data_IF_042476801208
#
_entry.id   IF_042476801208
#
_cell.length_a   1.000
_cell.length_b   1.000
_cell.length_c   1.000
_cell.angle_alpha   90.00
_cell.angle_beta   90.00
_cell.angle_gamma   90.00
#
_symmetry.space_group_name_H-M   'P 1'
#
loop_
_entity.id
_entity.type
_entity.pdbx_description
1 polymer ?
#
# COMPACT_ATOMS: atom_id res chain seq x y z
N UNK A 1 -0.81 40.10 7.45
CA UNK A 1 -1.63 39.91 6.79
C UNK A 1 -1.37 38.01 6.65
N UNK A 2 -2.84 37.45 7.35
CA UNK A 2 -2.88 36.04 7.14
C UNK A 2 -3.11 36.25 5.11
N UNK A 3 -2.24 34.98 4.43
CA UNK A 3 -2.47 34.72 3.15
C UNK A 3 -3.84 34.79 2.76
N UNK A 4 -4.43 35.36 2.03
CA UNK A 4 -6.19 34.73 1.39
C UNK A 4 -5.59 34.11 0.52
N UNK A 5 -6.19 32.74 0.63
CA UNK A 5 -6.09 31.46 -0.30
C UNK A 5 -6.46 32.11 -1.48
N UNK A 6 -5.61 31.81 -2.54
CA UNK A 6 -5.46 32.03 -3.61
C UNK A 6 -7.03 31.41 -4.71
N UNK A 7 -7.65 32.44 -5.49
CA UNK A 7 -9.34 31.67 -5.79
C UNK A 7 -8.51 30.97 -7.28
N UNK A 8 -8.64 29.54 -6.86
CA UNK A 8 -8.46 28.63 -7.61
C UNK A 8 -8.86 29.14 -9.26
N UNK A 9 -8.31 28.66 -10.31
CA UNK A 9 -8.77 28.62 -11.86
C UNK A 9 -10.02 27.86 -12.16
N UNK A 10 -10.76 27.44 -12.51
CA UNK A 10 -11.88 27.04 -12.97
C UNK A 10 -11.36 25.94 -13.48
N UNK A 11 -11.17 24.66 -13.06
CA UNK A 11 -10.75 23.71 -13.70
C UNK A 11 -9.45 23.05 -13.92
N UNK A 12 -8.91 23.65 -12.86
CA UNK A 12 -7.36 22.72 -12.53
C UNK A 12 -7.75 21.87 -11.11
N UNK A 13 -7.16 20.18 -11.35
CA UNK A 13 -7.12 19.46 -10.51
C UNK A 13 -5.91 19.32 -9.45
N UNK A 14 -6.29 18.56 -8.65
CA UNK A 14 -5.57 19.00 -7.32
C UNK A 14 -4.19 18.41 -7.72
N UNK A 15 -2.80 18.84 -8.01
CA UNK A 15 -1.86 18.25 -8.01
C UNK A 15 -1.52 17.13 -6.49
N UNK A 16 -1.37 15.85 -7.22
CA UNK A 16 -1.28 14.59 -6.52
C UNK A 16 0.64 14.35 -6.21
N UNK A 17 0.81 14.16 -4.95
CA UNK A 17 1.98 14.54 -4.52
C UNK A 17 2.14 12.85 -3.55
N UNK A 18 2.71 11.86 -3.57
CA UNK A 18 3.73 10.79 -2.69
C UNK A 18 4.51 10.80 -2.10
N UNK A 19 4.70 10.65 -0.98
CA UNK A 19 5.78 10.41 -0.32
C UNK A 19 5.81 9.27 0.14
N UNK A 20 7.37 8.48 -0.57
CA UNK A 20 7.70 7.23 0.25
C UNK A 20 8.66 7.34 0.91
N UNK A 21 8.95 5.97 1.81
CA UNK A 21 10.58 5.60 2.34
C UNK A 21 9.80 4.64 3.48
N UNK A 22 11.23 4.37 3.59
CA UNK A 22 11.59 2.82 4.78
C UNK A 22 10.73 3.35 6.08
N UNK A 23 10.19 2.56 6.93
CA UNK A 23 9.67 3.25 8.13
C UNK A 23 10.72 3.20 9.06
N UNK A 24 10.30 5.03 9.45
CA UNK A 24 11.16 5.36 10.49
C UNK A 24 12.44 6.62 9.96
N UNK A 25 11.94 6.39 8.50
CA UNK A 25 12.87 7.63 7.79
C UNK A 25 12.37 8.99 8.35
N UNK A 26 11.31 9.33 8.77
CA UNK A 26 10.72 10.59 8.89
C UNK A 26 10.09 11.27 7.99
N UNK A 27 8.72 10.33 7.19
CA UNK A 27 7.93 10.60 5.80
C UNK A 27 6.93 11.66 6.37
N UNK A 28 6.63 10.86 7.83
CA UNK A 28 5.58 11.79 7.81
C UNK A 28 6.00 13.61 8.95
N UNK A 29 7.08 13.53 8.91
CA UNK A 29 7.90 14.59 9.54
C UNK A 29 8.01 15.86 8.12
N UNK A 30 8.70 14.80 6.97
CA UNK A 30 8.53 15.42 6.20
C UNK A 30 7.50 16.16 5.34
N UNK A 31 6.65 15.39 5.26
CA UNK A 31 4.67 15.82 4.92
C UNK A 31 4.82 16.52 5.52
N UNK A 32 4.66 16.72 6.63
CA UNK A 32 3.91 17.56 7.32
C UNK A 32 4.61 19.22 7.30
N UNK A 33 6.11 19.01 7.42
CA UNK A 33 6.66 20.36 6.77
C UNK A 33 6.51 20.71 5.44
N UNK A 34 6.30 19.90 4.42
CA UNK A 34 5.91 20.39 3.15
C UNK A 34 4.76 20.49 3.04
N UNK A 35 3.64 20.42 3.13
CA UNK A 35 2.05 20.77 3.55
C UNK A 35 2.35 22.01 3.73
N UNK A 36 2.73 22.39 5.22
CA UNK A 36 2.64 23.62 6.04
C UNK A 36 3.27 24.26 4.91
N UNK A 37 4.35 24.13 4.67
CA UNK A 37 5.04 25.52 3.82
C UNK A 37 4.37 25.53 2.50
N UNK A 38 3.93 24.43 1.64
CA UNK A 38 3.01 24.80 1.04
C UNK A 38 1.87 26.09 1.06
N UNK A 39 1.14 25.39 2.45
CA UNK A 39 -0.32 26.40 2.96
C UNK A 39 0.60 27.92 3.19
N UNK A 40 1.65 27.77 3.95
CA UNK A 40 1.82 29.93 4.12
C UNK A 40 2.48 30.06 2.82
N UNK A 41 2.55 29.39 1.18
CA UNK A 41 2.87 30.15 0.48
C UNK A 41 1.46 30.31 -0.51
N UNK A 42 0.22 29.85 0.38
CA UNK A 42 -0.83 30.64 -0.20
C UNK A 42 -1.73 29.29 -1.07
N UNK A 43 -1.26 28.09 -0.97
CA UNK A 43 -1.99 26.98 -1.53
C UNK A 43 -3.11 26.62 -0.24
N UNK A 44 -4.05 26.29 -0.66
CA UNK A 44 -5.11 24.90 -0.20
C UNK A 44 -4.40 23.13 -0.26
N UNK A 45 -4.11 22.65 0.72
CA UNK A 45 -3.14 21.90 0.73
C UNK A 45 -4.01 20.92 1.84
N UNK A 46 -4.00 19.51 1.07
CA UNK A 46 -4.43 18.32 2.09
C UNK A 46 -3.56 17.45 2.69
N UNK A 47 -3.14 16.67 3.35
CA UNK A 47 -2.55 15.63 3.77
C UNK A 47 -3.31 14.63 3.99
N UNK A 48 -3.01 13.64 3.62
CA UNK A 48 -3.60 12.35 3.69
C UNK A 48 -2.11 10.81 4.15
N UNK A 49 -2.56 10.29 5.43
CA UNK A 49 -2.29 10.18 5.95
C UNK A 49 -2.26 8.26 5.56
N UNK A 50 -1.30 7.78 4.92
CA UNK A 50 -1.81 6.16 4.31
C UNK A 50 -0.56 5.16 4.37
N UNK A 51 -0.43 5.44 5.63
CA UNK A 51 0.18 4.22 6.55
C UNK A 51 -0.60 3.65 7.87
N UNK A 52 -0.82 2.44 8.09
CA UNK A 52 -0.99 1.70 9.14
C UNK A 52 -0.99 2.02 10.07
N UNK A 53 0.53 2.78 10.84
CA UNK A 53 0.78 3.55 11.99
C UNK A 53 0.01 4.86 12.02
N UNK A 54 -1.07 5.80 11.21
CA UNK A 54 -2.21 6.62 11.80
C UNK A 54 -1.69 7.57 12.41
N UNK A 55 -0.40 7.83 12.41
CA UNK A 55 -0.40 9.25 12.95
C UNK A 55 0.76 10.22 11.85
N UNK A 56 0.62 10.54 10.86
CA UNK A 56 0.53 10.88 9.70
C UNK A 56 0.44 12.44 10.00
N UNK A 57 -0.42 13.25 10.58
CA UNK A 57 -1.59 14.30 10.94
C UNK A 57 -0.89 14.81 12.15
N UNK A 58 -0.51 14.24 12.51
CA UNK A 58 -0.63 14.48 13.96
C UNK A 58 -0.14 15.60 14.93
N UNK A 59 1.33 15.91 14.04
CA UNK A 59 2.25 17.19 13.80
C UNK A 59 1.50 18.27 13.60
N UNK A 60 0.64 17.94 12.29
CA UNK A 60 -0.01 18.75 11.94
C UNK A 60 -0.98 19.43 12.49
N UNK A 61 -1.58 18.56 13.27
CA UNK A 61 -2.73 19.11 14.41
C UNK A 61 -2.21 19.14 15.64
N UNK A 62 -0.61 19.38 16.05
CA UNK A 62 -0.58 20.32 17.16
C UNK A 62 -0.61 18.86 18.23
N UNK A 63 -0.05 17.71 18.17
CA UNK A 63 -0.65 16.70 18.49
C UNK A 63 -1.90 15.60 18.90
N UNK A 64 -2.80 16.04 18.23
CA UNK A 64 -4.06 15.68 18.18
C UNK A 64 -4.03 14.67 17.06
N UNK A 65 -4.58 13.58 17.83
CA UNK A 65 -4.51 11.91 16.91
C UNK A 65 -6.13 11.94 16.12
N UNK A 66 -5.93 12.09 14.93
CA UNK A 66 -7.40 12.06 14.29
C UNK A 66 -7.74 10.72 13.76
N UNK A 67 -9.44 10.62 14.38
CA UNK A 67 -9.67 9.47 13.91
C UNK A 67 -9.52 9.18 12.50
N UNK A 68 -9.56 7.33 11.74
CA UNK A 68 -8.92 6.58 10.76
C UNK A 68 -10.65 6.87 10.34
N UNK A 69 -10.55 6.89 8.67
CA UNK A 69 -11.63 6.57 7.77
C UNK A 69 -12.00 5.57 8.37
N UNK A 70 -11.21 4.46 8.18
CA UNK A 70 -11.73 2.56 8.46
C UNK A 70 -12.61 2.84 9.72
N UNK A 71 -12.08 3.91 11.12
CA UNK A 71 -13.00 3.89 11.76
C UNK A 71 -13.90 4.64 11.98
N UNK A 72 -13.92 5.96 11.68
CA UNK A 72 -15.47 6.50 11.39
C UNK A 72 -16.56 5.59 10.81
N UNK A 73 -15.98 5.26 9.26
CA UNK A 73 -16.77 4.34 8.57
C UNK A 73 -17.63 3.36 9.43
N UNK A 74 -16.69 2.61 10.19
CA UNK A 74 -17.51 1.67 11.22
C UNK A 74 -18.47 1.59 12.04
N UNK A 75 -18.13 3.41 12.26
CA UNK A 75 -19.08 3.68 13.11
C UNK A 75 -20.13 4.24 12.77
N UNK A 76 -20.24 4.68 11.20
CA UNK A 76 -21.49 4.94 10.75
C UNK A 76 -22.31 3.66 10.58
N UNK A 77 -21.54 2.70 10.42
CA UNK A 77 -21.69 1.05 9.90
C UNK A 77 -22.55 0.69 10.80
N UNK A 78 -21.64 0.61 11.87
CA UNK A 78 -22.74 0.23 13.23
C UNK A 78 -23.65 0.66 13.42
N UNK A 79 -24.21 2.16 13.58
CA UNK A 79 -25.34 2.98 13.48
C UNK A 79 -26.45 2.49 12.38
N UNK A 80 -25.71 1.95 11.10
CA UNK A 80 -27.11 1.75 10.03
C UNK A 80 -26.57 3.17 9.28
N UNK A 81 -25.96 4.24 9.36
CA UNK A 81 -25.74 5.51 8.93
C UNK A 81 -24.83 5.67 7.67
N UNK A 82 -24.59 4.29 6.81
CA UNK A 82 -23.48 4.51 6.21
C UNK A 82 -23.63 5.67 4.87
N UNK A 83 -24.82 5.89 4.64
CA UNK A 83 -25.09 7.15 3.73
C UNK A 83 -24.88 8.62 4.06
N UNK A 84 -24.78 8.47 5.65
CA UNK A 84 -24.61 9.67 5.96
C UNK A 84 -22.90 9.95 6.08
N UNK A 85 -22.32 9.29 5.35
CA UNK A 85 -21.02 9.43 5.60
C UNK A 85 -20.17 10.10 5.21
N UNK A 86 -19.70 11.12 5.11
CA UNK A 86 -19.39 12.62 3.97
C UNK A 86 -17.92 12.89 4.33
N UNK A 87 -17.40 13.62 3.17
CA UNK A 87 -16.13 14.32 3.47
C UNK A 87 -15.62 14.81 4.71
N UNK A 88 -16.88 16.10 5.44
CA UNK A 88 -16.18 16.53 6.76
C UNK A 88 -16.34 15.53 7.96
N UNK A 89 -16.75 14.56 7.82
CA UNK A 89 -16.40 13.25 8.76
C UNK A 89 -15.03 12.80 9.11
N UNK A 90 -14.40 12.71 7.93
CA UNK A 90 -13.22 12.52 7.68
C UNK A 90 -11.78 13.01 7.00
N UNK A 91 -12.17 14.35 6.89
CA UNK A 91 -11.22 15.30 6.43
C UNK A 91 -11.69 16.98 7.69
N UNK A 92 -10.62 16.83 8.45
CA UNK A 92 -10.47 17.66 9.25
C UNK A 92 -9.41 19.05 8.76
N UNK A 93 -9.73 19.92 9.66
CA UNK A 93 -9.12 21.40 9.32
C UNK A 93 -8.17 21.91 9.99
N UNK A 94 -6.85 22.81 10.11
CA UNK A 94 -6.29 23.00 11.27
C UNK A 94 -5.91 24.75 11.10
N UNK A 95 -5.25 25.35 11.78
CA UNK A 95 -4.90 26.45 11.25
C UNK A 95 -3.14 26.36 11.91
N UNK A 96 -2.09 26.60 10.84
CA UNK A 96 -0.66 26.32 11.51
C UNK A 96 -0.18 28.00 11.19
N UNK A 97 1.22 27.98 12.11
CA UNK A 97 1.59 29.17 12.47
C UNK A 97 0.96 30.53 13.05
N UNK A 98 0.67 30.11 14.29
CA UNK A 98 -0.26 31.52 14.63
C UNK A 98 -1.70 32.05 13.83
N UNK A 99 -1.70 30.90 12.68
CA UNK A 99 -3.46 31.27 11.84
C UNK A 99 -2.73 32.12 10.84
N UNK A 100 -1.19 31.48 10.57
CA UNK A 100 -1.14 32.10 9.18
C UNK A 100 -1.93 31.41 7.81
N UNK A 101 -1.96 30.08 7.90
CA UNK A 101 -2.54 29.80 6.64
C UNK A 101 -3.35 28.45 7.65
N UNK A 102 -4.64 27.87 6.97
CA UNK A 102 -5.10 26.59 7.10
C UNK A 102 -4.69 25.61 6.05
N UNK A 103 -4.52 24.45 6.90
CA UNK A 103 -4.24 23.05 6.11
C UNK A 103 -5.53 22.03 6.56
N UNK A 104 -5.45 21.50 5.80
CA UNK A 104 -6.60 19.81 5.90
C UNK A 104 -5.57 18.38 6.15
N UNK A 105 -6.38 17.62 6.57
CA UNK A 105 -5.60 16.28 7.38
C UNK A 105 -6.52 15.52 7.31
N UNK A 106 -6.31 14.50 7.09
CA UNK A 106 -7.01 13.16 7.02
C UNK A 106 -6.45 11.81 7.19
N UNK A 107 -6.24 10.62 7.90
CA UNK A 107 -5.89 9.44 8.27
C UNK A 107 -6.60 8.56 7.56
N UNK A 108 -5.96 8.14 6.25
CA UNK A 108 -6.95 6.82 5.58
C UNK A 108 -7.19 5.77 6.67
N UNK A 109 -5.45 5.49 7.00
CA UNK A 109 -5.26 4.47 7.99
C UNK A 109 -5.31 3.18 7.22
N UNK A 110 -4.49 2.09 8.19
CA UNK A 110 -4.84 0.50 7.78
C UNK A 110 -5.88 -0.49 8.85
N UNK A 111 -5.68 -1.45 8.55
CA UNK A 111 -7.14 -2.28 9.30
C UNK A 111 -6.14 -2.71 11.06
N UNK A 112 -7.16 -2.93 11.73
CA UNK A 112 -6.16 -3.21 12.94
C UNK A 112 -5.27 -3.92 13.31
N UNK A 113 -4.85 -3.57 14.36
CA UNK A 113 -3.03 -4.25 14.52
C UNK A 113 -3.14 -6.01 14.48
N UNK A 114 -2.36 -6.68 13.65
CA UNK A 114 -2.59 -7.72 13.80
C UNK A 114 -3.78 -8.57 12.70
N UNK A 115 -4.46 -7.74 12.12
CA UNK A 115 -5.55 -8.24 11.17
C UNK A 115 -6.12 -6.98 10.14
N UNK A 116 -6.60 -8.07 9.39
CA UNK A 116 -6.45 -7.80 7.93
C UNK A 116 -5.60 -7.77 6.43
N UNK A 117 -5.59 -6.54 5.62
CA UNK A 117 -4.49 -6.49 5.05
C UNK A 117 -3.90 -4.86 4.74
N UNK A 118 -3.62 -4.42 4.76
CA UNK A 118 -2.82 -2.97 5.07
C UNK A 118 -3.74 -2.14 3.86
N UNK A 119 -2.73 -2.84 2.64
CA UNK A 119 -3.51 -2.54 1.16
C UNK A 119 -4.78 -2.47 1.00
N UNK A 120 -5.15 -3.41 1.23
CA UNK A 120 -7.13 -3.18 1.25
C UNK A 120 -7.60 -2.02 1.78
N UNK A 121 -7.15 -1.61 2.51
CA UNK A 121 -7.92 -0.53 3.93
C UNK A 121 -7.51 0.63 3.11
N UNK A 122 -6.03 1.21 2.40
CA UNK A 122 -5.49 2.24 1.93
C UNK A 122 -6.57 2.21 0.61
N UNK A 123 -6.54 1.01 -0.41
CA UNK A 123 -7.61 0.91 -1.45
C UNK A 123 -9.21 1.30 -0.96
N UNK A 124 -9.37 1.05 -0.23
CA UNK A 124 -10.70 1.36 0.40
C UNK A 124 -11.25 2.66 0.66
N UNK A 125 -10.08 3.00 1.33
CA UNK A 125 -10.30 4.83 1.74
C UNK A 125 -10.38 5.52 0.30
N UNK A 126 -9.19 5.34 -0.58
CA UNK A 126 -9.17 5.91 -1.74
C UNK A 126 -10.65 5.89 -2.72
N UNK A 127 -11.22 4.73 -2.34
CA UNK A 127 -12.69 4.74 -3.40
C UNK A 127 -13.56 5.53 -2.74
N UNK A 128 -13.60 5.44 -1.38
CA UNK A 128 -14.46 6.70 0.13
C UNK A 128 -13.79 8.21 -0.94
N UNK A 129 -12.69 8.84 -1.13
CA UNK A 129 -12.32 9.56 -0.94
C UNK A 129 -12.72 9.98 -2.65
N UNK A 130 -12.79 9.53 -3.10
CA UNK A 130 -13.35 9.42 -4.53
C UNK A 130 -14.93 9.80 -4.79
N UNK A 131 -15.75 8.75 -3.80
CA UNK A 131 -17.16 9.14 -4.21
C UNK A 131 -17.13 10.37 -3.46
N UNK A 132 -16.93 10.64 -2.25
CA UNK A 132 -16.80 12.39 -1.61
C UNK A 132 -16.46 13.38 -2.52
N UNK A 133 -15.83 13.27 -3.97
CA UNK A 133 -15.45 13.94 -4.91
C UNK A 133 -14.38 14.45 -4.81
N UNK A 134 -13.26 14.24 -4.24
CA UNK A 134 -11.82 14.59 -4.12
C UNK A 134 -11.20 15.14 -4.74
N UNK A 135 -11.98 14.69 -6.48
CA UNK A 135 -11.26 15.24 -7.84
C UNK A 135 -12.25 17.13 -7.66
N UNK A 136 -12.98 17.28 -7.12
CA UNK A 136 -13.81 18.49 -7.45
C UNK A 136 -13.58 19.31 -6.54
N UNK A 137 -12.97 19.20 -5.82
CA UNK A 137 -12.70 19.71 -4.28
C UNK A 137 -11.32 20.42 -4.87
N UNK A 138 -11.59 21.76 -4.48
CA UNK A 138 -10.69 23.35 -4.39
C UNK A 138 -9.79 23.00 -3.58
N UNK A 139 -8.98 22.05 -3.67
CA UNK A 139 -7.23 21.91 -3.55
C UNK A 139 -6.39 22.19 -4.52
N UNK A 140 -5.16 22.69 -3.99
CA UNK A 140 -4.01 22.82 -5.13
C UNK A 140 -3.63 21.50 -4.78
N UNK A 141 -3.22 20.78 -3.64
CA UNK A 141 -2.09 19.79 -3.38
C UNK A 141 -2.97 18.71 -2.43
N UNK A 142 -2.78 17.69 -3.24
CA UNK A 142 -2.62 16.55 -2.08
C UNK A 142 -1.44 15.54 -1.94
N UNK A 143 -1.28 15.78 -0.89
CA UNK A 143 0.46 15.27 -0.46
C UNK A 143 -0.01 14.09 0.56
N UNK A 144 0.43 12.86 0.13
CA UNK A 144 0.08 11.80 0.46
C UNK A 144 1.22 10.94 1.44
N UNK A 145 1.70 10.52 2.65
CA UNK A 145 2.29 9.90 3.12
C UNK A 145 1.95 8.21 3.30
N UNK A 146 3.14 7.50 2.55
CA UNK A 146 2.85 6.02 2.22
C UNK A 146 4.19 5.35 2.99
N UNK A 147 3.41 4.24 2.83
CA UNK A 147 4.19 3.70 3.95
C UNK A 147 5.24 2.27 2.68
N UNK A 148 6.61 2.57 2.27
CA UNK A 148 7.20 1.83 1.38
C UNK A 148 8.64 1.38 1.65
N UNK A 149 8.14 0.39 3.02
CA UNK A 149 8.73 -0.53 3.25
C UNK A 149 8.45 -1.78 2.63
N UNK A 150 7.59 -1.89 2.02
CA UNK A 150 6.74 -2.84 1.24
C UNK A 150 6.23 -2.17 0.15
N UNK A 151 6.73 -2.24 -1.47
CA UNK A 151 5.52 -1.42 -2.56
C UNK A 151 4.81 -2.50 -3.55
N UNK A 152 3.92 -3.23 -2.45
CA UNK A 152 3.16 -5.06 -3.51
C UNK A 152 2.11 -4.48 -2.61
N UNK A 153 0.52 -5.01 -3.79
CA UNK A 153 -0.92 -4.92 -3.64
C UNK A 153 -0.92 -3.34 -3.33
N UNK A 154 -2.26 -2.89 -2.08
CA UNK A 154 -2.63 -1.84 -2.28
C UNK A 154 -1.56 -0.85 -1.62
N UNK A 155 -0.26 -1.20 -1.06
CA UNK A 155 0.64 -0.01 -1.23
C UNK A 155 1.35 0.43 -2.12
N UNK A 156 1.22 -0.19 -3.59
CA UNK A 156 1.46 0.20 -4.72
C UNK A 156 0.22 0.70 -5.66
N UNK A 157 -0.55 0.67 -5.04
CA UNK A 157 -2.28 1.46 -5.55
C UNK A 157 -1.66 3.03 -6.08
N UNK A 158 -1.17 4.07 -5.31
CA UNK A 158 -0.99 5.34 -5.66
C UNK A 158 0.08 5.17 -7.47
N UNK A 159 0.37 4.35 -7.02
CA UNK A 159 1.86 4.00 -8.59
C UNK A 159 0.89 3.30 -9.60
N UNK A 160 0.38 2.50 -9.15
CA UNK A 160 -0.61 1.27 -10.02
C UNK A 160 -1.95 1.90 -10.74
N UNK A 161 -2.55 2.31 -10.36
CA UNK A 161 -3.22 3.57 -10.51
C UNK A 161 -3.44 4.53 -10.74
N UNK A 162 -2.28 5.48 -11.04
CA UNK A 162 -1.78 6.79 -11.24
C UNK A 162 -2.69 7.38 -10.49
N UNK A 163 -2.79 7.37 -8.97
CA UNK A 163 -3.28 8.03 -8.32
C UNK A 163 -2.74 9.74 -7.73
N UNK A 164 -1.27 8.89 -7.70
CA UNK A 164 0.04 9.66 -7.81
C UNK A 164 0.34 10.52 -8.98
N UNK A 165 0.55 11.58 -9.48
CA UNK A 165 1.40 11.86 -10.37
C UNK A 165 2.86 12.39 -10.63
N UNK A 166 3.01 12.44 -9.25
CA UNK A 166 4.64 13.15 -8.51
C UNK A 166 4.95 12.50 -7.75
N UNK A 167 5.63 11.77 -7.40
CA UNK A 167 6.49 10.63 -6.19
C UNK A 167 8.02 11.28 -5.57
N UNK A 168 7.77 11.28 -4.44
CA UNK A 168 9.19 11.92 -3.76
C UNK A 168 9.92 10.80 -3.04
N UNK A 169 11.18 9.90 -2.67
CA UNK A 169 11.60 9.08 -2.24
C UNK A 169 12.85 9.72 -0.99
N UNK A 170 11.91 9.40 -0.02
CA UNK A 170 12.36 9.72 1.08
C UNK A 170 13.31 8.65 2.05
N UNK A 171 14.87 9.01 1.81
CA UNK A 171 16.24 8.09 2.10
C UNK A 171 16.97 8.68 3.11
N UNK A 172 18.03 7.52 3.55
CA UNK A 172 18.83 8.19 4.70
C UNK A 172 20.42 7.74 4.28
N UNK A 173 21.78 8.19 4.50
CA UNK A 173 22.69 7.35 3.84
C UNK A 173 22.67 5.85 4.26
N UNK A 174 21.69 5.16 4.73
CA UNK A 174 21.93 3.51 5.32
C UNK A 174 21.73 2.59 3.84
N UNK A 175 22.44 1.44 4.51
CA UNK A 175 21.92 0.25 3.31
C UNK A 175 20.07 0.37 2.95
N UNK A 176 19.63 -0.18 4.58
CA UNK A 176 17.75 -0.38 4.22
C UNK A 176 17.63 0.69 3.70
N UNK A 177 17.44 1.49 3.71
CA UNK A 177 16.60 3.13 3.65
C UNK A 177 17.25 3.18 1.59
N UNK A 178 17.95 2.89 1.47
CA UNK A 178 18.51 3.12 0.33
C UNK A 178 17.87 2.09 -0.64
N UNK A 179 18.25 0.53 0.14
CA UNK A 179 17.11 -0.28 -0.57
C UNK A 179 15.95 0.05 -0.91
N UNK A 180 14.94 0.19 0.17
CA UNK A 180 13.49 0.14 -0.02
C UNK A 180 13.46 1.59 -0.85
N UNK A 181 14.39 2.34 -0.92
CA UNK A 181 14.72 3.80 -2.05
C UNK A 181 14.46 2.90 -3.59
N UNK A 182 15.68 1.91 -4.05
CA UNK A 182 15.55 1.45 -5.02
C UNK A 182 14.41 0.08 -5.53
N UNK A 183 13.47 -0.26 -4.34
CA UNK A 183 12.53 -0.91 -4.36
C UNK A 183 11.00 -0.10 -5.15
N UNK A 184 11.36 1.23 -4.70
CA UNK A 184 10.02 1.91 -4.63
C UNK A 184 10.31 2.44 -6.30
N UNK A 185 11.43 2.89 -6.61
CA UNK A 185 11.80 3.50 -8.03
C UNK A 185 11.96 1.96 -9.07
N UNK A 186 12.08 0.70 -8.54
CA UNK A 186 11.89 -0.32 -9.33
C UNK A 186 10.11 -0.26 -9.44
N UNK A 187 9.78 -0.35 -8.81
CA UNK A 187 7.91 -0.66 -8.61
C UNK A 187 7.36 0.54 -9.91
N UNK A 188 7.91 1.93 -9.42
CA UNK A 188 7.66 2.89 -10.27
C UNK A 188 7.73 2.77 -11.72
N UNK A 189 9.52 2.38 -12.04
CA UNK A 189 9.38 1.77 -13.35
C UNK A 189 8.42 1.19 -14.26
N UNK A 190 8.56 0.08 -13.63
CA UNK A 190 7.43 -1.42 -13.52
C UNK A 190 5.98 -0.53 -14.11
N UNK A 191 5.31 0.00 -13.18
CA UNK A 191 4.54 0.77 -13.61
C UNK A 191 4.36 1.52 -14.57
N UNK A 192 5.16 2.36 -14.91
CA UNK A 192 5.16 3.03 -15.66
C UNK A 192 5.24 2.28 -17.29
N UNK A 193 6.05 1.22 -17.48
CA UNK A 193 6.25 0.91 -18.43
C UNK A 193 4.84 0.08 -18.39
N UNK A 194 4.03 -0.38 -17.81
CA UNK A 194 2.79 -0.44 -18.11
C UNK A 194 1.89 0.49 -18.47
N UNK A 195 2.26 1.72 -18.41
CA UNK A 195 1.11 2.45 -19.45
C UNK A 195 0.71 3.76 -18.22
N UNK A 196 1.52 3.71 -16.58
CA UNK A 196 1.11 4.41 -15.71
C UNK A 196 1.84 5.76 -16.02
N UNK A 197 1.29 6.68 -15.60
CA UNK A 197 1.79 8.20 -15.99
C UNK A 197 2.37 8.87 -14.47
N UNK A 198 2.63 8.22 -13.45
CA UNK A 198 3.69 8.89 -12.18
C UNK A 198 4.78 8.68 -12.60
N UNK A 199 5.48 10.39 -11.99
CA UNK A 199 6.52 10.36 -12.68
C UNK A 199 7.48 10.00 -10.96
N UNK A 200 8.99 9.98 -10.57
CA UNK A 200 9.92 10.40 -9.51
C UNK A 200 10.08 11.27 -9.91
N UNK A 201 9.91 12.48 -9.08
CA UNK A 201 10.89 13.69 -8.59
C UNK A 201 12.10 13.68 -8.29
N UNK A 202 12.47 12.86 -7.56
CA UNK A 202 13.73 12.55 -6.93
C UNK A 202 13.42 12.38 -5.76
N UNK A 203 15.19 12.26 -5.06
CA UNK A 203 15.25 11.42 -3.68
C UNK A 203 15.64 12.88 -2.87
N UNK A 204 14.82 12.65 -1.23
CA UNK A 204 15.47 13.67 -0.36
C UNK A 204 15.97 13.02 0.36
N UNK A 205 17.07 13.02 1.11
CA UNK A 205 17.88 12.52 2.34
C UNK A 205 17.68 13.34 3.30
N UNK A 206 17.04 12.33 4.64
CA UNK A 206 17.00 12.49 5.58
C UNK A 206 17.42 12.51 6.50
N UNK A 207 18.10 13.08 7.68
CA UNK A 207 18.89 12.58 9.06
C UNK A 207 20.65 12.50 8.33
N UNK A 208 20.65 13.48 7.16
CA UNK A 208 21.49 13.43 6.71
C UNK A 208 23.01 13.84 7.29
N UNK A 209 24.10 12.77 7.71
CA UNK A 209 25.06 12.38 8.12
C UNK A 209 26.35 12.94 7.33
N UNK A 210 25.88 13.51 6.09
CA UNK A 210 27.39 13.88 5.36
C UNK A 210 28.40 12.85 4.38
N UNK A 211 27.75 11.68 4.58
CA UNK A 211 28.84 11.03 3.80
C UNK A 211 28.36 10.50 2.45
N UNK A 212 27.37 11.39 1.98
CA UNK A 212 27.42 11.17 0.26
C UNK A 212 26.75 9.88 -0.03
N UNK A 213 26.57 8.61 0.53
CA UNK A 213 26.66 7.80 0.42
C UNK A 213 24.89 7.89 -0.61
N UNK A 214 23.92 8.74 -0.20
CA UNK A 214 22.66 8.90 -0.67
C UNK A 214 23.13 9.54 -2.11
N UNK A 215 23.81 10.66 -2.40
CA UNK A 215 24.02 11.10 -3.42
C UNK A 215 24.74 10.74 -4.78
N UNK A 216 25.60 9.46 -4.14
CA UNK A 216 26.28 8.36 -5.06
C UNK A 216 24.72 7.45 -5.84
N UNK A 217 24.21 7.14 -5.00
CA UNK A 217 22.76 6.27 -4.78
C UNK A 217 22.02 7.02 -6.45
N UNK A 218 21.68 8.10 -5.97
CA UNK A 218 21.36 9.20 -6.42
C UNK A 218 21.32 9.07 -8.20
N UNK A 219 23.11 9.22 -8.38
CA UNK A 219 23.72 9.21 -9.40
C UNK A 219 23.26 7.85 -10.25
N UNK A 220 23.92 6.80 -9.76
CA UNK A 220 23.57 5.99 -10.39
C UNK A 220 22.27 5.00 -10.86
N UNK A 221 21.33 5.29 -9.75
CA UNK A 221 19.90 5.22 -10.38
C UNK A 221 18.84 6.67 -11.29
N UNK A 222 20.05 7.26 -11.84
CA UNK A 222 19.56 8.67 -12.61
C UNK A 222 18.47 9.33 -11.61
N UNK A 223 18.57 9.43 -10.62
CA UNK A 223 17.43 10.69 -10.08
C UNK A 223 18.03 11.56 -9.41
N UNK A 224 17.70 13.04 -9.27
CA UNK A 224 18.21 14.11 -8.73
C UNK A 224 17.99 13.68 -7.12
N UNK A 225 18.98 14.57 -6.31
CA UNK A 225 18.56 14.39 -4.71
C UNK A 225 18.05 16.07 -4.73
N UNK A 226 17.03 16.26 -4.12
CA UNK A 226 15.89 17.32 -3.84
C UNK A 226 16.06 18.05 -2.71
N UNK A 227 16.28 17.56 -2.00
CA UNK A 227 17.03 18.42 -0.68
C UNK A 227 18.08 17.38 0.11
N UNK A 228 18.71 17.73 0.72
CA UNK A 228 19.62 16.87 2.28
C UNK A 228 19.02 17.71 3.47
N UNK A 229 18.21 17.28 4.13
CA UNK A 229 17.89 17.54 5.47
C UNK A 229 18.83 16.90 6.71
N UNK A 230 19.15 17.66 7.10
CA UNK A 230 20.35 17.38 8.12
C UNK A 230 20.28 16.97 9.48
N UNK A 231 20.62 15.95 10.14
CA UNK A 231 20.24 15.40 11.65
C UNK A 231 20.28 16.63 12.78
N UNK A 232 19.48 17.43 13.06
CA UNK A 232 19.29 18.50 14.24
C UNK A 232 18.57 17.94 15.05
N UNK A 233 19.09 18.29 16.76
CA UNK A 233 18.57 17.60 17.40
C UNK A 233 17.72 18.84 17.86
N UNK A 234 18.03 20.07 17.99
CA UNK A 234 16.73 20.85 18.42
C UNK A 234 15.21 20.31 17.04
N UNK A 235 15.46 20.18 16.28
CA UNK A 235 14.32 19.83 15.02
C UNK A 235 13.55 18.61 15.46
N UNK A 236 14.11 17.99 16.07
CA UNK A 236 13.73 16.72 17.06
C UNK A 236 13.01 17.16 17.89
N UNK A 237 13.73 17.40 18.74
CA UNK A 237 12.82 17.71 19.76
C UNK A 237 11.85 18.56 19.27
N UNK A 238 11.47 19.78 18.35
CA UNK A 238 10.41 20.00 18.11
C UNK A 238 9.42 18.87 17.57
N UNK A 239 9.94 18.14 16.67
CA UNK A 239 9.16 16.99 15.93
C UNK A 239 8.42 15.44 17.00
N UNK A 240 9.25 15.64 18.23
CA UNK A 240 9.02 14.58 19.22
C UNK A 240 7.90 15.33 20.33
N UNK A 241 7.85 16.68 19.84
CA UNK A 241 6.41 17.64 20.57
C UNK A 241 5.85 18.30 19.75
N UNK A 242 5.46 17.01 18.59
CA UNK A 242 4.02 17.19 17.81
C UNK A 242 4.64 18.96 16.99
N UNK A 243 5.64 19.86 16.88
CA UNK A 243 5.78 21.25 16.60
C UNK A 243 6.41 20.78 14.87
N UNK A 244 6.09 21.99 14.13
CA UNK A 244 6.86 21.93 12.94
C UNK A 244 8.29 22.21 13.10
N UNK A 245 8.95 22.05 12.53
CA UNK A 245 10.35 22.17 11.84
C UNK A 245 10.35 23.47 10.62
N UNK A 246 9.41 24.54 10.55
CA UNK A 246 9.46 25.63 10.30
C UNK A 246 9.67 27.06 11.51
N UNK A 247 9.22 26.40 12.61
CA UNK A 247 10.28 27.35 13.70
C UNK A 247 11.11 27.48 13.93
N UNK A 248 12.61 26.67 13.01
CA UNK A 248 13.75 26.82 12.77
C UNK A 248 13.98 27.56 11.72
N UNK A 249 14.37 28.64 11.37
CA UNK A 249 14.48 29.74 10.36
C UNK A 249 15.53 28.78 9.38
N UNK A 250 16.24 27.54 9.69
CA UNK A 250 17.27 27.04 9.00
C UNK A 250 16.28 25.82 8.21
N UNK A 251 15.65 25.04 9.04
CA UNK A 251 14.79 24.26 8.30
C UNK A 251 13.71 24.94 7.14
N UNK A 252 13.25 26.37 7.91
CA UNK A 252 11.65 26.75 7.10
C UNK A 252 12.81 27.68 5.57
N UNK A 253 14.00 27.54 5.70
CA UNK A 253 14.69 28.33 4.41
C UNK A 253 14.05 26.85 3.67
N UNK A 254 14.73 25.58 4.41
CA UNK A 254 15.19 24.50 3.34
C UNK A 254 13.79 24.09 2.57
N UNK A 255 12.49 23.95 3.29
CA UNK A 255 11.36 23.57 2.85
C UNK A 255 10.20 24.66 2.29
N UNK A 256 11.25 25.87 2.11
CA UNK A 256 10.60 27.37 1.69
C UNK A 256 11.45 27.16 0.00
N UNK A 257 12.50 26.65 0.02
CA UNK A 257 13.61 26.56 -1.41
C UNK A 257 12.52 25.23 -2.24
N UNK A 258 12.31 24.31 -1.37
CA UNK A 258 11.66 22.80 -1.90
C UNK A 258 10.37 23.05 -2.41
N UNK A 259 9.52 24.08 -1.33
CA UNK A 259 8.22 24.02 -1.71
C UNK A 259 7.97 25.17 -3.05
N UNK A 260 8.78 25.96 -2.91
CA UNK A 260 8.73 26.85 -4.12
C UNK A 260 9.16 26.32 -5.90
N UNK A 261 10.30 25.71 -5.62
CA UNK A 261 10.27 24.61 -6.62
C UNK A 261 9.35 23.68 -7.06
N UNK A 262 8.42 22.62 -6.43
CA UNK A 262 7.43 22.27 -6.28
C UNK A 262 6.36 22.96 -7.32
N UNK A 263 6.17 24.42 -6.37
CA UNK A 263 5.02 25.55 -7.23
C UNK A 263 5.66 25.72 -8.51
N UNK A 264 6.85 26.53 -8.83
CA UNK A 264 7.49 26.49 -9.96
C UNK A 264 7.47 25.65 -11.04
N UNK A 265 7.83 24.09 -10.68
CA UNK A 265 7.84 23.00 -11.44
C UNK A 265 9.30 23.30 -12.16
N UNK A 266 10.37 24.14 -10.63
CA UNK A 266 11.62 24.11 -11.35
C UNK A 266 12.57 22.76 -11.42
N UNK A 267 11.80 21.78 -10.27
CA UNK A 267 12.66 20.52 -10.25
C UNK A 267 13.31 19.96 -11.21
N UNK A 268 14.28 19.49 -11.47
CA UNK A 268 14.95 18.78 -12.20
C UNK A 268 14.13 17.46 -12.77
N UNK A 269 14.04 17.03 -14.46
CA UNK A 269 12.57 15.98 -14.28
C UNK A 269 13.71 14.97 -14.98
N UNK A 270 13.00 13.78 -14.77
CA UNK A 270 13.60 12.92 -14.91
C UNK A 270 12.69 11.89 -15.94
N UNK A 271 12.98 11.19 -17.83
CA UNK A 271 11.80 10.42 -17.88
C UNK A 271 11.95 9.49 -16.94
N UNK A 272 10.70 8.64 -17.00
CA UNK A 272 10.89 6.87 -16.58
C UNK A 272 11.94 6.15 -16.51
N UNK A 273 11.67 6.21 -18.51
CA UNK A 273 12.72 5.33 -19.12
C UNK A 273 14.25 5.17 -18.44
N UNK A 274 14.40 6.78 -18.01
CA UNK A 274 15.78 6.97 -17.88
C UNK A 274 16.30 6.59 -16.40
N UNK A 275 15.78 6.69 -15.48
CA UNK A 275 15.50 5.63 -14.41
C UNK A 275 16.05 4.39 -14.27
N UNK A 276 17.36 4.19 -13.39
CA UNK A 276 17.87 3.03 -13.28
C UNK A 276 18.35 2.28 -12.32
N UNK A 277 16.82 1.72 -11.21
CA UNK A 277 16.85 0.71 -10.22
C UNK A 277 18.15 -0.25 -10.65
N UNK A 278 18.95 -0.43 -9.52
CA UNK A 278 20.13 -1.08 -9.33
C UNK A 278 19.45 -2.85 -8.86
N UNK A 279 20.14 -4.06 -9.53
CA UNK A 279 20.21 -5.31 -9.63
C UNK A 279 21.05 -5.09 -8.31
N UNK A 280 21.04 -6.28 -7.11
CA UNK A 280 21.60 -6.05 -5.82
C UNK A 280 23.05 -5.81 -6.06
N UNK A 281 23.87 -6.32 -7.06
CA UNK A 281 25.43 -6.95 -7.14
C UNK A 281 25.68 -5.22 -6.90
N UNK A 282 25.31 -4.64 -8.14
CA UNK A 282 25.23 -3.59 -8.21
C UNK A 282 24.85 -2.14 -7.10
N UNK A 283 24.22 -2.72 -6.25
CA UNK A 283 23.40 -1.99 -5.45
C UNK A 283 24.35 -1.84 -4.13
N UNK A 284 24.89 -2.97 -4.06
CA UNK A 284 26.19 -3.07 -3.02
C UNK A 284 27.14 -1.85 -3.10
N UNK A 285 27.77 -1.78 -4.87
CA UNK A 285 28.95 -1.08 -4.98
C UNK A 285 28.83 0.11 -4.87
N UNK A 286 27.48 0.72 -4.02
CA UNK A 286 27.12 2.02 -3.86
C UNK A 286 27.77 2.13 -2.49
N UNK A 287 27.78 1.35 -1.41
CA UNK A 287 28.48 1.27 -0.15
C UNK A 287 29.99 1.25 -0.33
N UNK A 288 30.83 0.74 -1.57
CA UNK A 288 31.82 -0.12 -1.61
C UNK A 288 31.90 -1.54 -1.06
N UNK A 289 30.91 -2.20 -1.07
CA UNK A 289 30.61 -3.70 -0.80
C UNK A 289 30.38 -4.70 -2.24
N UNK A 290 30.77 -5.90 -2.30
CA UNK A 290 30.83 -6.47 -3.28
C UNK A 290 29.80 -8.22 -3.06
N UNK A 291 28.71 -8.35 -3.57
CA UNK A 291 28.53 -9.80 -3.06
C UNK A 291 29.41 -10.48 -3.42
N UNK A 292 29.61 -11.52 -2.01
CA UNK A 292 30.32 -12.63 -1.88
C UNK A 292 30.27 -14.00 -3.14
N UNK A 293 30.97 -14.57 -4.27
CA UNK A 293 31.27 -15.35 -5.02
C UNK A 293 30.71 -16.80 -4.16
N UNK A 294 29.84 -16.72 -3.32
CA UNK A 294 29.78 -17.64 -2.27
C UNK A 294 27.63 -18.65 -2.62
N UNK A 295 27.53 -19.66 -3.22
CA UNK A 295 26.56 -20.00 -3.22
C UNK A 295 26.30 -20.94 -1.94
N UNK A 296 25.05 -20.35 -1.22
CA UNK A 296 24.61 -21.18 -0.20
C UNK A 296 24.34 -22.76 -0.26
N UNK A 297 24.39 -23.57 0.18
CA UNK A 297 24.33 -24.65 -0.10
C UNK A 297 22.53 -25.00 0.71
N UNK A 298 22.02 -25.57 0.37
CA UNK A 298 20.62 -26.09 0.89
C UNK A 298 20.16 -26.85 1.83
N UNK A 299 19.66 -26.73 3.14
CA UNK A 299 19.57 -27.50 3.58
C UNK A 299 18.77 -28.53 3.39
N UNK A 300 19.52 -30.27 3.86
CA UNK A 300 18.70 -31.19 3.72
C UNK A 300 17.61 -31.53 4.22
N UNK A 301 16.66 -32.65 4.22
CA UNK A 301 15.85 -32.91 4.88
C UNK A 301 16.32 -33.61 6.09
N UNK A 302 17.74 -33.97 6.23
CA UNK A 302 18.21 -34.73 7.34
C UNK A 302 18.67 -33.81 7.82
N UNK A 303 19.08 -32.51 7.89
CA UNK A 303 19.08 -31.58 8.75
C UNK A 303 18.27 -31.04 9.39
N UNK A 304 17.01 -30.23 8.48
CA UNK A 304 16.31 -30.04 8.78
C UNK A 304 14.81 -30.97 9.80
N UNK A 305 15.07 -31.97 9.68
CA UNK A 305 14.11 -33.16 11.01
C UNK A 305 14.79 -33.65 11.56
N UNK A 306 16.01 -34.08 11.52
CA UNK A 306 17.12 -34.56 12.41
C UNK A 306 16.40 -35.90 11.97
N UNK A 307 16.56 -37.00 13.67
CA UNK A 307 16.07 -38.12 13.52
C UNK A 307 14.04 -38.25 14.08
N UNK A 308 13.96 -37.26 13.51
CA UNK A 308 12.06 -37.18 13.14
C UNK A 308 11.74 -37.93 11.91
N UNK A 309 10.72 -38.99 12.41
CA UNK A 309 10.79 -39.41 10.72
C UNK A 309 9.77 -38.27 10.06
N UNK A 310 10.32 -38.07 8.80
CA UNK A 310 9.82 -36.93 7.80
C UNK A 310 8.50 -37.82 7.30
N UNK A 311 7.20 -36.82 8.52
CA UNK A 311 5.89 -37.34 7.85
C UNK A 311 6.22 -36.83 6.52
N UNK A 312 5.74 -37.85 5.74
CA UNK A 312 5.88 -37.89 3.92
C UNK A 312 4.80 -36.42 4.04
N UNK A 313 4.59 -35.51 3.12
CA UNK A 313 3.51 -34.99 2.92
C UNK A 313 2.28 -35.69 2.64
N UNK A 314 1.08 -35.39 2.83
CA UNK A 314 -0.15 -36.64 2.45
C UNK A 314 -0.01 -36.31 0.97
N UNK A 315 -0.11 -37.36 0.70
CA UNK A 315 -0.01 -37.45 -1.35
C UNK A 315 -0.94 -36.77 -1.50
N UNK A 316 -0.03 -35.51 -2.52
CA UNK A 316 -0.97 -34.76 -3.15
C UNK A 316 -1.60 -35.47 -4.37
N UNK A 317 -2.70 -36.01 -4.48
CA UNK A 317 -3.57 -36.89 -4.88
C UNK A 317 -3.85 -36.07 -6.38
N UNK A 318 -3.68 -36.01 -7.15
CA UNK A 318 -4.19 -35.68 -8.85
C UNK A 318 -5.64 -35.48 -8.80
N UNK A 319 -6.55 -34.74 -9.05
CA UNK A 319 -7.86 -34.61 -8.89
C UNK A 319 -8.04 -35.87 -10.01
N UNK A 320 -8.41 -36.94 -9.60
CA UNK A 320 -8.94 -37.92 -10.15
C UNK A 320 -9.80 -38.79 -9.80
N UNK A 321 -10.59 -39.28 -10.74
CA UNK A 321 -12.48 -39.46 -10.96
C UNK A 321 -11.76 -41.47 -9.72
N UNK A 322 -12.28 -41.22 -8.41
CA UNK A 322 -12.99 -42.31 -7.69
C UNK A 322 -14.13 -43.18 -8.14
N UNK A 323 -13.79 -43.88 -8.88
CA UNK A 323 -15.21 -44.60 -9.36
C UNK A 323 -16.67 -45.19 -8.51
N UNK A 324 -16.43 -45.07 -7.19
CA UNK A 324 -17.53 -45.30 -6.20
C UNK A 324 -17.71 -44.74 -4.89
N UNK A 325 -19.38 -44.04 -4.58
CA UNK A 325 -19.71 -43.51 -3.62
C UNK A 325 -19.91 -44.65 -2.57
N UNK A 326 -19.03 -44.32 -1.34
CA UNK A 326 -19.09 -45.02 -0.21
C UNK A 326 -20.16 -44.44 0.91
N UNK A 327 -21.68 -44.39 1.06
CA UNK A 327 -22.19 -44.44 2.34
C UNK A 327 -23.79 -43.22 1.74
N UNK A 328 -24.29 -43.93 2.93
CA UNK A 328 -25.70 -42.55 2.68
C UNK A 328 -25.16 -40.98 2.90
N UNK A 329 -25.75 -40.16 1.70
CA UNK A 329 -25.85 -38.68 2.07
C UNK A 329 -26.42 -38.45 3.11
N UNK A 330 -25.93 -37.34 3.32
CA UNK A 330 -26.96 -36.34 4.83
C UNK A 330 -27.42 -35.96 3.99
N UNK A 331 -28.62 -35.44 4.90
CA UNK A 331 -30.13 -34.13 4.43
C UNK A 331 -29.41 -32.88 3.74
N UNK A 332 -29.38 -32.17 2.58
CA UNK A 332 -28.06 -31.21 2.23
C UNK A 332 -29.68 -30.30 2.19
N UNK A 333 -29.25 -28.74 2.28
CA UNK A 333 -30.23 -27.87 2.09
C UNK A 333 -30.17 -27.23 0.12
N UNK A 334 -30.68 -27.10 -0.26
CA UNK A 334 -31.33 -26.53 -1.74
C UNK A 334 -29.98 -26.03 -1.95
N UNK A 335 -29.22 -24.86 -1.74
CA UNK A 335 -28.25 -24.34 -2.56
C UNK A 335 -26.51 -25.41 -2.10
N UNK A 336 -27.09 -26.06 -1.25
CA UNK A 336 -25.82 -27.09 -1.36
C UNK A 336 -26.30 -28.28 -2.22
N UNK A 337 -27.12 -28.84 -2.11
CA UNK A 337 -27.80 -30.07 -3.60
C UNK A 337 -27.03 -29.22 -4.46
N UNK A 338 -27.79 -28.00 -5.04
CA UNK A 338 -27.52 -27.78 -6.48
C UNK A 338 -25.78 -27.65 -6.46
N UNK A 339 -24.88 -26.82 -5.97
CA UNK A 339 -23.73 -27.18 -6.42
C UNK A 339 -23.18 -28.27 -6.02
N UNK A 340 -23.36 -29.27 -5.21
CA UNK A 340 -23.15 -30.86 -5.44
C UNK A 340 -23.16 -31.62 -6.33
N UNK A 341 -24.61 -31.23 -6.88
CA UNK A 341 -25.01 -32.03 -7.72
C UNK A 341 -24.55 -31.14 -9.36
N UNK A 342 -24.01 -30.03 -9.49
CA UNK A 342 -23.34 -30.08 -10.43
C UNK A 342 -21.57 -30.25 -10.47
N UNK A 343 -21.12 -30.08 -9.31
CA UNK A 343 -20.05 -30.57 -9.23
C UNK A 343 -19.67 -32.23 -9.58
N UNK A 344 -20.45 -32.57 -9.46
CA UNK A 344 -20.78 -34.34 -9.44
C UNK A 344 -20.84 -34.79 -11.23
N UNK A 345 -22.20 -33.53 -12.05
CA UNK A 345 -22.07 -34.12 -12.92
C UNK A 345 -21.58 -33.71 -13.90
N UNK A 346 -21.04 -31.99 -13.17
CA UNK A 346 -20.19 -31.52 -14.72
C UNK A 346 -18.71 -31.48 -14.71
N UNK A 347 -18.10 -32.13 -13.35
CA UNK A 347 -16.41 -32.14 -13.07
C UNK A 347 -16.47 -33.61 -12.88
N UNK A 348 -17.21 -34.40 -12.66
CA UNK A 348 -16.87 -36.07 -11.66
C UNK A 348 -16.10 -35.89 -10.64
N UNK A 349 -16.53 -34.06 -9.48
CA UNK A 349 -15.92 -34.13 -7.78
C UNK A 349 -17.51 -34.70 -6.98
N UNK A 350 -16.39 -35.46 -6.29
CA UNK A 350 -17.07 -36.15 -5.53
C UNK A 350 -17.30 -35.41 -4.15
N UNK A 351 -18.57 -34.71 -3.69
CA UNK A 351 -18.22 -34.65 -2.17
C UNK A 351 -18.48 -35.25 -1.31
N UNK A 352 -17.21 -35.38 -0.24
CA UNK A 352 -17.33 -36.12 1.02
C UNK A 352 -18.17 -35.12 2.05
N UNK A 353 -17.33 -34.33 2.21
CA UNK A 353 -18.36 -33.15 3.14
C UNK A 353 -18.65 -32.04 2.50
N UNK A 354 -19.66 -31.33 3.00
CA UNK A 354 -20.20 -30.35 2.45
C UNK A 354 -21.07 -29.33 4.07
N UNK A 355 -20.58 -28.18 3.83
CA UNK A 355 -20.76 -27.01 5.11
C UNK A 355 -21.56 -26.08 4.34
N UNK A 356 -22.46 -25.50 4.81
CA UNK A 356 -23.00 -23.85 3.98
C UNK A 356 -23.08 -22.83 5.49
N UNK A 357 -22.53 -21.92 5.71
CA UNK A 357 -22.56 -21.18 6.22
C UNK A 357 -23.29 -19.67 5.68
N UNK A 358 -24.56 -19.35 5.51
CA UNK A 358 -24.97 -18.32 5.14
C UNK A 358 -24.60 -16.97 4.66
N UNK A 359 -23.35 -16.62 5.91
CA UNK A 359 -23.06 -15.13 5.45
C UNK A 359 -21.21 -15.53 4.51
N UNK A 360 -20.77 -16.87 4.98
CA UNK A 360 -19.43 -17.16 4.36
C UNK A 360 -19.77 -17.90 3.20
N UNK A 361 -20.85 -18.71 2.86
CA UNK A 361 -20.72 -19.65 1.66
C UNK A 361 -20.64 -21.14 1.93
N UNK A 362 -20.33 -21.46 0.88
CA UNK A 362 -20.09 -23.20 1.17
C UNK A 362 -18.80 -23.96 1.22
N UNK A 363 -18.64 -24.55 2.32
CA UNK A 363 -17.48 -24.92 2.46
C UNK A 363 -17.48 -26.50 1.91
N UNK A 364 -16.86 -27.00 0.95
CA UNK A 364 -16.96 -28.52 0.47
C UNK A 364 -15.26 -29.09 0.65
N UNK A 365 -15.62 -30.37 0.80
CA UNK A 365 -14.42 -31.63 0.84
C UNK A 365 -14.67 -32.64 -0.45
N UNK A 366 -13.53 -32.27 -1.10
CA UNK A 366 -14.03 -32.86 -2.30
C UNK A 366 -12.91 -34.54 -1.79
N UNK A 367 -13.40 -35.68 -2.38
CA UNK A 367 -12.55 -36.51 -2.21
C UNK A 367 -11.56 -36.75 -0.98
N UNK A 368 -12.62 -36.26 0.06
CA UNK A 368 -11.88 -36.36 1.35
C UNK A 368 -10.60 -35.18 1.62
N UNK A 369 -10.29 -34.64 0.73
CA UNK A 369 -9.40 -34.23 1.11
C UNK A 369 -8.56 -32.66 0.60
N UNK A 370 -9.39 -32.31 -0.69
CA UNK A 370 -9.46 -31.13 -1.11
C UNK A 370 -10.63 -30.54 -0.84
N UNK A 371 -10.28 -29.20 0.10
CA UNK A 371 -11.04 -28.04 0.39
C UNK A 371 -11.48 -27.05 -0.90
N UNK A 372 -12.99 -26.92 -0.86
CA UNK A 372 -12.93 -26.31 -2.32
C UNK A 372 -14.52 -25.30 -1.55
N UNK A 373 -13.98 -23.86 -1.00
CA UNK A 373 -14.92 -22.35 -0.60
C UNK A 373 -15.69 -21.97 -1.53
N UNK A 374 -17.19 -21.95 -1.70
CA UNK A 374 -17.91 -21.61 -2.88
C UNK A 374 -18.95 -20.23 -2.36
N UNK A 375 -18.92 -18.90 -3.08
CA UNK A 375 -19.65 -17.89 -1.85
C UNK A 375 -20.55 -18.13 -3.07
N UNK A 376 -21.43 -16.94 -3.14
CA UNK A 376 -22.94 -17.05 -3.46
C UNK A 376 -22.75 -18.17 -4.80
N UNK A 377 -24.06 -18.39 -5.26
CA UNK A 377 -24.30 -19.77 -5.91
C UNK A 377 -24.80 -18.57 -7.66
N UNK A 378 -25.09 -17.39 -7.31
CA UNK A 378 -25.57 -16.12 -8.68
C UNK A 378 -24.46 -16.39 -10.32
N UNK A 379 -22.95 -16.86 -9.68
CA UNK A 379 -21.99 -17.34 -10.13
C UNK A 379 -21.51 -18.14 -10.49
N UNK A 380 -22.16 -19.51 -10.40
CA UNK A 380 -22.01 -20.77 -10.29
C UNK A 380 -21.17 -21.37 -11.56
N UNK A 381 -21.50 -20.74 -12.77
CA UNK A 381 -20.82 -21.21 -14.42
C UNK A 381 -19.65 -20.81 -14.50
N UNK A 382 -19.37 -19.63 -14.02
CA UNK A 382 -17.75 -18.98 -13.66
C UNK A 382 -17.00 -20.17 -12.43
N UNK A 383 -17.48 -20.29 -11.87
CA UNK A 383 -16.99 -20.96 -10.27
C UNK A 383 -16.42 -22.19 -11.13
N UNK A 384 -17.33 -22.99 -11.69
CA UNK A 384 -17.39 -24.44 -12.53
C UNK A 384 -16.58 -23.95 -13.00
N UNK A 385 -16.27 -23.17 -14.08
CA UNK A 385 -15.38 -22.98 -15.46
C UNK A 385 -14.35 -23.34 -14.73
N UNK A 386 -13.72 -22.30 -13.75
CA UNK A 386 -12.81 -22.36 -13.08
C UNK A 386 -11.86 -23.72 -12.59
N UNK A 387 -12.90 -24.64 -11.29
CA UNK A 387 -12.99 -25.87 -11.14
C UNK A 387 -11.97 -26.83 -12.75
N UNK A 388 -13.30 -26.37 -13.40
CA UNK A 388 -12.87 -27.38 -14.97
C UNK A 388 -11.17 -27.02 -15.31
N UNK A 389 -10.85 -25.87 -15.20
CA UNK A 389 -9.57 -25.44 -15.53
C UNK A 389 -8.11 -25.44 -14.47
N UNK A 390 -8.94 -25.61 -13.48
CA UNK A 390 -7.85 -26.02 -12.62
C UNK A 390 -7.39 -27.68 -12.44
N UNK A 391 -8.76 -28.24 -12.52
CA UNK A 391 -8.90 -29.66 -13.32
C UNK A 391 -7.92 -30.28 -14.41
N UNK A 392 -7.97 -29.53 -14.99
CA UNK A 392 -7.87 -29.25 -16.54
C UNK A 392 -6.04 -28.80 -16.90
N UNK A 393 -5.85 -28.59 -15.48
CA UNK A 393 -4.17 -27.98 -15.45
C UNK A 393 -3.18 -29.43 -15.00
N UNK A 394 -4.10 -30.18 -13.78
CA UNK A 394 -3.47 -31.24 -13.69
C UNK A 394 -2.33 -31.63 -12.24
N UNK A 395 -2.66 -30.08 -11.76
CA UNK A 395 -1.68 -29.16 -10.62
C UNK A 395 -2.90 -29.67 -9.24
N UNK A 396 -2.24 -30.19 -8.31
CA UNK A 396 -2.80 -30.06 -7.37
C UNK A 396 -3.37 -29.07 -6.33
N UNK A 397 -4.30 -29.20 -5.95
CA UNK A 397 -4.82 -28.07 -4.65
C UNK A 397 -5.16 -28.94 -3.72
N UNK A 398 -4.82 -27.66 -2.12
CA UNK A 398 -5.44 -28.68 -1.28
C UNK A 398 -6.73 -27.69 -0.72
N UNK A 399 -6.66 -26.42 -1.19
CA UNK A 399 -7.36 -25.40 -1.05
C UNK A 399 -7.65 -24.46 -2.14
N UNK A 400 -9.12 -24.08 -2.35
CA UNK A 400 -9.67 -23.65 -3.50
C UNK A 400 -11.00 -23.14 -3.29
N UNK A 401 -10.11 -20.95 -3.03
CA UNK A 401 -11.43 -20.97 -2.19
C UNK A 401 -11.95 -19.69 -3.59
N UNK A 402 -12.83 -19.97 -3.74
CA UNK A 402 -14.07 -19.31 -4.87
C UNK A 402 -14.51 -18.58 -4.37
N UNK A 403 -14.85 -17.77 -3.04
CA UNK A 403 -15.82 -17.15 -2.93
C UNK A 403 -16.14 -15.70 -2.85
N UNK A 404 -14.78 -15.15 -3.82
CA UNK A 404 -14.22 -13.97 -4.35
C UNK A 404 -13.55 -14.29 -5.80
N UNK A 405 -13.78 -13.24 -6.81
CA UNK A 405 -13.15 -13.73 -7.85
C UNK A 405 -11.40 -13.45 -7.68
N UNK A 406 -11.00 -12.63 -6.41
CA UNK A 406 -9.13 -12.54 -6.20
C UNK A 406 -9.10 -13.36 -4.98
N UNK A 407 -10.05 -14.61 -4.58
CA UNK A 407 -9.78 -15.04 -3.44
C UNK A 407 -8.00 -16.11 -3.85
N UNK A 408 -7.17 -16.53 -2.85
CA UNK A 408 -6.25 -17.56 -3.17
C UNK A 408 -6.46 -18.84 -3.58
N UNK A 409 -5.44 -19.32 -4.12
CA UNK A 409 -5.21 -20.67 -4.66
C UNK A 409 -4.09 -21.44 -3.76
N UNK A 410 -4.18 -22.23 -2.70
CA UNK A 410 -3.01 -22.71 -2.03
C UNK A 410 -2.64 -24.14 -3.01
N UNK A 411 -1.62 -24.19 -3.36
CA UNK A 411 -1.21 -25.41 -3.47
C UNK A 411 -0.93 -26.59 -2.39
#
# INVERSE_FOLDING_TARGET
MPAHPKTKQPGSTARMLAVYGKGGMGKSFFTTNLVSKLALLGNRVLQLGCDPKHDSCNALFGGISLPTLGDVWREFKEAGREEELAAHHVIFKTTIMNGAATVYGCEIGGPEVGRGCGGRGITFGFDMLEKFGLSQWALDYVVMDFLGDVVCGGFATPLSRSLAEEVIILCGNDRQSLYAANNIASAAKYFASMGGRTKLLGLVVNRDDGSGVAARFAEKINLPVLASIPLDRKVRELADACQLALQEPRFDALFDRLARQIIDRTLPTVKMEEVQPLPYKEFLSVFGAEEPDITPTGATAEELFGDHQVRQPAPVITLGLMERAVGEKPEMDAPTRLVVTRLLKELGMYVTEANHDPKKGMTLTIDGHTTVCIGNTDDLDSKIAILAALQRSGEPFRYVDLRRPASPFYR
#
